data_IF_394693973925
#
_entry.id   IF_394693973925
#
_cell.length_a   1.000
_cell.length_b   1.000
_cell.length_c   1.000
_cell.angle_alpha   90.00
_cell.angle_beta   90.00
_cell.angle_gamma   90.00
#
_symmetry.space_group_name_H-M   'P 1'
#
loop_
_entity.id
_entity.type
_entity.pdbx_description
1 polymer ?
#
# COMPACT_ATOMS: atom_id res chain seq x y z
N UNK A 1 -2.73 -24.99 -12.49
CA UNK A 1 -1.93 -23.85 -12.37
C UNK A 1 -1.97 -22.74 -11.85
N UNK A 2 -0.96 -22.06 -11.94
CA UNK A 2 -1.28 -20.33 -12.04
C UNK A 2 -1.63 -19.40 -12.52
N UNK A 3 -2.11 -18.84 -12.84
CA UNK A 3 -2.64 -18.04 -13.71
C UNK A 3 -2.80 -16.75 -14.14
N UNK A 4 -1.85 -15.74 -12.84
CA UNK A 4 -1.38 -14.59 -12.65
C UNK A 4 -0.60 -14.13 -11.63
N UNK A 5 -0.39 -12.73 -11.27
CA UNK A 5 -0.24 -12.39 -9.79
C UNK A 5 -1.61 -11.15 -9.67
N UNK A 6 -2.30 -11.63 -8.61
CA UNK A 6 -3.30 -11.08 -7.93
C UNK A 6 -3.69 -9.71 -7.74
N UNK A 7 -2.67 -9.44 -6.78
CA UNK A 7 -2.02 -8.27 -5.93
C UNK A 7 -0.50 -8.06 -5.75
N UNK A 8 -0.39 -7.01 -5.30
CA UNK A 8 1.06 -6.61 -4.30
C UNK A 8 0.74 -6.40 -3.25
N UNK A 9 1.23 -6.25 -2.27
CA UNK A 9 1.34 -6.17 -0.94
C UNK A 9 2.68 -5.74 -0.66
N UNK A 10 2.40 -4.51 0.29
CA UNK A 10 3.30 -3.75 0.58
C UNK A 10 2.93 -3.07 2.06
N UNK A 11 3.86 -2.95 3.08
CA UNK A 11 3.92 -2.64 4.47
C UNK A 11 3.71 -1.18 4.20
N UNK A 12 2.88 -0.86 5.25
CA UNK A 12 3.17 0.81 5.60
C UNK A 12 3.14 1.23 7.14
N UNK A 13 3.53 2.26 7.58
CA UNK A 13 3.71 2.69 8.58
C UNK A 13 2.00 3.22 9.53
N UNK A 14 1.83 3.18 10.50
CA UNK A 14 0.52 4.02 11.35
C UNK A 14 0.21 4.94 10.84
N UNK A 15 -0.80 5.52 10.37
CA UNK A 15 -1.30 7.33 10.18
C UNK A 15 -0.70 7.79 8.58
N UNK A 16 -0.09 6.62 8.16
CA UNK A 16 0.31 7.02 6.56
C UNK A 16 -0.51 7.24 5.33
N UNK A 17 -2.13 6.87 5.66
CA UNK A 17 -2.85 6.51 4.81
C UNK A 17 -3.38 7.89 3.83
N UNK A 18 -3.27 8.73 4.21
CA UNK A 18 -3.36 10.39 3.68
C UNK A 18 -2.32 10.41 2.84
N UNK A 19 -0.89 10.72 3.36
CA UNK A 19 -0.04 10.17 2.55
C UNK A 19 0.13 9.41 0.85
N UNK A 20 -0.76 7.80 1.60
CA UNK A 20 -0.32 6.49 0.54
C UNK A 20 -1.90 7.33 -0.47
N UNK A 21 -2.90 7.68 -0.20
CA UNK A 21 -4.03 8.47 -1.12
C UNK A 21 -3.38 10.02 -2.04
N UNK A 22 -2.58 10.36 -1.34
CA UNK A 22 -2.26 11.43 -2.09
C UNK A 22 -1.13 11.33 -3.20
N UNK A 23 -0.45 9.83 -2.87
CA UNK A 23 0.51 9.86 -4.18
C UNK A 23 -0.25 8.97 -4.83
N UNK A 24 -0.84 7.48 -4.46
CA UNK A 24 -1.40 6.20 -5.14
C UNK A 24 -2.29 6.90 -5.70
N UNK A 25 -3.52 7.41 -5.23
CA UNK A 25 -4.39 7.72 -5.98
C UNK A 25 -4.47 9.63 -6.68
N UNK A 26 -3.91 10.72 -5.94
CA UNK A 26 -3.52 11.81 -6.75
C UNK A 26 -2.32 11.71 -7.61
N UNK A 27 -0.94 11.07 -7.76
CA UNK A 27 0.01 11.14 -8.26
C UNK A 27 -0.52 10.58 -9.17
N UNK A 28 -0.15 9.25 -8.64
CA UNK A 28 -0.48 7.75 -9.86
C UNK A 28 -1.43 7.86 -10.59
N UNK A 29 -2.76 8.35 -9.93
CA UNK A 29 -3.94 7.80 -10.77
C UNK A 29 -4.33 6.94 -10.67
N UNK A 30 -4.21 6.07 -9.51
CA UNK A 30 -5.17 4.81 -9.34
C UNK A 30 -5.95 5.30 -8.55
N UNK A 31 -7.22 3.93 -8.54
CA UNK A 31 -8.87 4.27 -7.65
C UNK A 31 -8.64 3.56 -6.57
N UNK A 32 -8.94 4.22 -5.49
CA UNK A 32 -8.63 3.49 -3.93
C UNK A 32 -10.00 2.32 -3.93
N UNK A 33 -9.84 1.51 -3.92
CA UNK A 33 -11.14 0.95 -4.15
C UNK A 33 -11.41 0.46 -2.19
N UNK A 34 -12.88 -0.09 -1.25
CA UNK A 34 -13.04 -0.51 -0.21
C UNK A 34 -12.21 -1.87 0.17
N UNK A 35 -11.74 -1.72 1.31
CA UNK A 35 -11.18 -3.15 1.87
C UNK A 35 -12.56 -4.18 2.07
N UNK A 36 -12.58 -5.32 2.03
CA UNK A 36 -13.51 -6.49 2.54
C UNK A 36 -13.72 -6.01 3.96
N UNK A 37 -15.28 -6.17 4.37
CA UNK A 37 -15.34 -5.63 5.81
C UNK A 37 -14.34 -6.47 6.98
N UNK A 38 -14.00 -7.76 6.79
CA UNK A 38 -13.05 -7.89 7.96
C UNK A 38 -11.83 -7.67 7.97
N UNK A 39 -11.10 -7.02 7.12
CA UNK A 39 -9.97 -5.80 6.98
C UNK A 39 -10.36 -4.51 7.37
N UNK A 40 -11.54 -4.00 7.39
CA UNK A 40 -11.73 -2.60 7.38
C UNK A 40 -10.94 -1.93 8.43
N UNK A 41 -10.79 -1.88 9.37
CA UNK A 41 -10.21 -2.09 10.57
C UNK A 41 -8.75 -1.90 11.00
N UNK A 42 -8.03 -2.88 10.10
CA UNK A 42 -6.44 -2.99 10.07
C UNK A 42 -5.88 -1.52 9.62
N UNK A 43 -6.11 -0.75 8.91
CA UNK A 43 -5.69 0.34 8.75
C UNK A 43 -5.45 0.35 7.16
N UNK A 44 -4.75 1.22 6.91
CA UNK A 44 -4.09 0.69 5.03
C UNK A 44 -5.16 1.45 4.53
N UNK A 45 -4.62 1.11 3.00
CA UNK A 45 -5.74 1.35 1.85
C UNK A 45 -5.20 0.75 0.65
N UNK A 46 -6.23 -0.06 -0.32
CA UNK A 46 -6.27 -0.37 -1.48
C UNK A 46 -6.60 -0.06 -2.78
N UNK A 47 -5.66 -0.11 -3.98
CA UNK A 47 -5.94 0.51 -5.04
C UNK A 47 -5.95 -0.41 -6.32
N UNK A 48 -6.39 -0.03 -7.54
CA UNK A 48 -6.32 -0.67 -8.69
C UNK A 48 -6.25 0.34 -9.82
N UNK A 49 -5.49 -0.17 -10.65
CA UNK A 49 -4.92 0.35 -12.24
C UNK A 49 -5.60 -0.60 -13.19
N UNK A 50 -6.36 -0.89 -14.08
CA UNK A 50 -6.47 -2.03 -14.50
C UNK A 50 -5.93 -3.13 -14.26
N UNK A 51 -4.92 -3.90 -14.67
CA UNK A 51 -4.49 -5.40 -14.03
C UNK A 51 -4.03 -5.10 -12.85
N UNK A 52 -3.79 -3.90 -12.71
CA UNK A 52 -3.02 -4.02 -11.45
C UNK A 52 -3.83 -3.78 -10.06
N UNK A 53 -3.31 -4.04 -9.03
CA UNK A 53 -3.87 -4.15 -7.77
C UNK A 53 -2.27 -3.94 -6.56
N UNK A 54 -2.88 -3.25 -6.01
CA UNK A 54 -1.87 -2.49 -4.41
C UNK A 54 -2.61 -2.63 -3.50
N UNK A 55 -2.23 -3.46 -2.85
CA UNK A 55 -2.35 -3.90 -1.18
C UNK A 55 -1.65 -3.22 -0.33
N UNK A 56 -1.93 -1.74 0.68
CA UNK A 56 -0.91 -1.03 1.45
C UNK A 56 -1.51 -1.29 2.83
N UNK A 57 -0.80 -2.35 3.24
CA UNK A 57 -1.13 -2.79 5.02
C UNK A 57 -0.37 -2.16 6.23
N UNK A 58 -0.86 -1.36 6.68
CA UNK A 58 -0.80 -1.00 7.95
C UNK A 58 0.25 -2.11 8.86
N UNK A 59 1.54 -2.09 9.10
CA UNK A 59 2.26 -2.75 10.46
C UNK A 59 2.83 -2.25 11.55
N UNK A 60 2.70 -2.44 12.62
CA UNK A 60 2.81 -1.39 13.82
C UNK A 60 4.22 -1.80 13.92
N UNK A 61 5.36 -2.71 13.51
CA UNK A 61 6.89 -2.91 13.57
C UNK A 61 7.38 -2.52 12.43
N UNK A 62 6.97 -1.77 11.66
CA UNK A 62 7.47 -1.19 10.10
C UNK A 62 8.57 -0.81 10.00
N UNK A 63 9.17 -1.64 9.26
CA UNK A 63 10.81 -1.36 8.69
C UNK A 63 11.29 -0.95 7.50
N UNK A 64 10.97 0.14 7.58
CA UNK A 64 11.11 0.76 5.94
C UNK A 64 12.82 0.68 5.43
N UNK A 65 12.75 0.57 3.84
CA UNK A 65 13.97 0.34 3.61
C UNK A 65 15.07 1.35 4.45
N UNK A 66 16.31 0.69 5.32
CA UNK A 66 17.40 1.58 5.33
C UNK A 66 18.36 2.18 4.77
N UNK A 67 18.05 3.45 4.59
CA UNK A 67 19.29 4.67 3.84
C UNK A 67 20.93 4.14 4.57
N UNK A 68 21.44 3.57 3.78
CA UNK A 68 22.46 3.60 4.66
C UNK A 68 23.30 4.63 4.38
N UNK A 69 23.38 5.84 5.75
CA UNK A 69 23.89 6.96 5.54
C UNK A 69 25.61 6.76 5.25
N UNK A 70 26.24 6.65 4.27
CA UNK A 70 27.52 6.57 3.46
C UNK A 70 27.78 8.10 4.13
N UNK A 71 29.64 7.94 5.28
CA UNK A 71 29.98 9.16 5.65
C UNK A 71 29.50 10.24 4.65
N UNK A 72 29.33 11.43 4.78
CA UNK A 72 29.36 13.05 4.36
C UNK A 72 30.40 13.28 4.14
#
# INVERSE_FOLDING_TARGET
MLTALDHVQLAAPPGSEAALRAFYGGVLGMTEVPKPAGLAGRGGCWFEAGTVRLHLGVEADFRGPRVASGPR
#
